data_IF_559276286211
#
_entry.id   IF_559276286211
#
_cell.length_a   1.000
_cell.length_b   1.000
_cell.length_c   1.000
_cell.angle_alpha   90.00
_cell.angle_beta   90.00
_cell.angle_gamma   90.00
#
_symmetry.space_group_name_H-M   'P 1'
#
loop_
_entity.id
_entity.type
_entity.pdbx_description
1 polymer ?
#
# COMPACT_ATOMS: atom_id res chain seq x y z
N UNK A 1 52.16 -24.84 10.76
CA UNK A 1 50.95 -24.64 10.83
C UNK A 1 50.81 -23.21 10.93
N UNK A 2 50.09 -22.34 10.07
CA UNK A 2 49.96 -21.01 10.09
C UNK A 2 48.08 -21.05 10.11
N UNK A 3 47.25 -20.26 10.74
CA UNK A 3 45.87 -20.56 10.74
C UNK A 3 45.50 -19.67 9.59
N UNK A 4 44.82 -19.52 8.86
CA UNK A 4 44.15 -18.56 7.47
C UNK A 4 43.16 -18.23 8.54
N UNK A 5 42.39 -17.90 9.30
CA UNK A 5 41.05 -17.12 9.53
C UNK A 5 41.08 -15.99 8.45
N UNK A 6 39.95 -16.19 7.40
CA UNK A 6 39.48 -15.10 6.67
C UNK A 6 38.23 -15.23 6.27
N UNK A 7 37.61 -15.06 7.58
CA UNK A 7 35.97 -15.40 7.32
C UNK A 7 35.61 -13.41 7.40
N UNK A 8 36.33 -12.74 6.24
CA UNK A 8 35.96 -11.40 6.04
C UNK A 8 34.34 -11.84 5.40
N UNK A 9 33.19 -12.01 6.11
CA UNK A 9 31.71 -11.99 5.99
C UNK A 9 31.31 -10.39 5.47
N UNK A 10 30.80 -10.41 4.10
CA UNK A 10 30.09 -8.95 3.30
C UNK A 10 29.18 -8.56 4.28
N UNK A 11 30.21 -7.43 5.05
CA UNK A 11 29.00 -6.93 6.49
C UNK A 11 27.97 -5.93 4.53
N UNK A 12 26.77 -6.50 4.96
CA UNK A 12 25.55 -5.99 3.71
C UNK A 12 25.60 -5.12 4.60
N UNK A 13 25.90 -3.48 3.93
CA UNK A 13 25.46 -2.49 4.73
C UNK A 13 23.95 -2.33 4.56
N UNK A 14 23.76 -1.71 5.68
CA UNK A 14 22.55 -1.41 6.09
C UNK A 14 21.66 -0.07 5.18
N UNK A 15 20.99 -0.41 4.42
CA UNK A 15 20.47 0.89 3.34
C UNK A 15 20.78 2.24 4.19
N UNK A 16 21.87 2.95 4.51
CA UNK A 16 21.55 4.39 4.67
C UNK A 16 20.61 5.27 3.44
N UNK A 17 19.51 5.53 4.30
CA UNK A 17 18.83 7.09 3.33
C UNK A 17 19.50 7.76 3.24
N UNK A 18 20.93 7.73 2.81
CA UNK A 18 22.03 8.72 2.40
C UNK A 18 22.61 8.63 1.00
N UNK A 19 22.82 9.36 0.31
CA UNK A 19 23.56 8.74 -0.77
C UNK A 19 24.57 9.28 -1.20
N UNK A 20 25.30 7.90 -2.01
CA UNK A 20 26.81 7.29 -2.07
C UNK A 20 27.14 9.14 -2.12
N UNK A 21 28.87 9.06 -2.30
CA UNK A 21 29.37 10.35 -2.69
C UNK A 21 29.70 10.13 -4.30
N UNK A 22 29.33 8.91 -5.03
CA UNK A 22 29.23 8.96 -6.33
C UNK A 22 27.84 9.33 -7.06
N UNK A 23 26.97 9.42 -5.97
CA UNK A 23 25.81 9.74 -6.67
C UNK A 23 25.09 11.08 -5.97
N UNK A 24 26.46 11.79 -5.22
CA UNK A 24 26.13 13.24 -5.03
C UNK A 24 27.46 14.05 -6.49
N UNK A 25 28.17 13.40 -6.76
CA UNK A 25 28.78 13.57 -7.96
C UNK A 25 28.24 13.83 -8.88
N UNK A 26 26.70 13.06 -9.15
CA UNK A 26 26.17 12.81 -10.47
C UNK A 26 25.21 13.36 -10.57
N UNK A 27 24.58 14.18 -9.07
CA UNK A 27 24.06 15.41 -9.08
C UNK A 27 24.46 16.83 -9.35
N UNK A 28 25.50 17.22 -9.53
CA UNK A 28 25.54 18.26 -10.18
C UNK A 28 25.52 18.61 -11.11
N UNK A 29 25.24 17.39 -12.15
CA UNK A 29 24.78 17.58 -13.34
C UNK A 29 23.37 17.51 -13.47
N UNK A 30 22.69 19.03 -13.84
CA UNK A 30 21.41 18.63 -13.81
C UNK A 30 20.15 18.33 -15.05
N UNK A 31 21.08 17.88 -16.22
CA UNK A 31 20.46 17.03 -17.17
C UNK A 31 20.69 15.45 -16.94
N UNK A 32 21.50 15.05 -15.68
CA UNK A 32 21.73 13.70 -15.32
C UNK A 32 20.73 13.77 -14.25
N UNK A 33 20.58 14.61 -13.07
CA UNK A 33 19.38 14.38 -12.14
C UNK A 33 18.32 14.36 -12.91
N UNK A 34 17.67 15.48 -13.35
CA UNK A 34 16.25 15.44 -14.07
C UNK A 34 15.68 14.16 -14.74
N UNK A 35 16.59 13.39 -15.36
CA UNK A 35 16.63 12.27 -16.18
C UNK A 35 16.38 11.18 -15.06
N UNK A 36 17.62 10.74 -13.84
CA UNK A 36 17.19 10.09 -12.95
C UNK A 36 15.87 10.06 -12.15
N UNK A 37 15.57 11.65 -11.77
CA UNK A 37 14.22 12.09 -10.86
C UNK A 37 13.08 12.09 -12.12
N UNK A 38 13.08 11.93 -13.29
CA UNK A 38 11.97 11.08 -13.85
C UNK A 38 12.05 9.77 -14.27
N UNK A 39 13.06 8.88 -14.54
CA UNK A 39 12.98 7.33 -14.46
C UNK A 39 12.43 6.93 -13.23
N UNK A 40 12.89 7.52 -12.18
CA UNK A 40 12.93 6.80 -10.59
C UNK A 40 11.19 6.71 -10.61
N UNK A 41 10.56 8.19 -10.96
CA UNK A 41 9.26 8.17 -10.27
C UNK A 41 8.24 7.76 -11.33
N UNK A 42 8.74 7.45 -12.85
CA UNK A 42 7.89 6.86 -13.89
C UNK A 42 7.71 5.60 -14.10
N UNK A 43 8.93 4.59 -13.09
CA UNK A 43 9.13 3.38 -13.36
C UNK A 43 8.21 2.71 -11.68
N UNK A 44 7.41 3.85 -11.19
CA UNK A 44 6.69 3.72 -10.20
C UNK A 44 5.02 3.22 -10.82
N UNK A 45 4.73 3.26 -11.93
CA UNK A 45 4.23 2.35 -12.36
C UNK A 45 4.29 1.49 -13.85
N UNK A 46 5.58 0.76 -13.62
CA UNK A 46 6.16 -0.18 -14.51
C UNK A 46 4.92 -1.33 -13.86
N UNK A 47 4.67 -2.77 -14.73
CA UNK A 47 4.30 -3.51 -14.03
C UNK A 47 5.40 -4.56 -13.38
N UNK A 48 6.06 -4.19 -12.39
CA UNK A 48 7.06 -4.47 -11.39
C UNK A 48 6.93 -4.03 -10.01
N UNK A 49 6.04 -4.98 -9.16
CA UNK A 49 5.83 -4.88 -7.61
C UNK A 49 7.37 -4.68 -7.04
N UNK A 50 7.88 -5.07 -7.81
CA UNK A 50 9.33 -5.12 -6.75
C UNK A 50 10.62 -4.16 -7.01
N UNK A 51 10.35 -3.45 -8.35
CA UNK A 51 10.83 -2.60 -8.32
C UNK A 51 9.91 -1.08 -7.67
N UNK A 52 9.54 -1.26 -8.15
CA UNK A 52 7.96 -0.21 -7.50
C UNK A 52 8.28 -0.39 -6.10
N UNK A 53 8.28 -1.13 -4.95
CA UNK A 53 8.94 -1.52 -3.95
C UNK A 53 10.04 -0.65 -3.41
N UNK A 54 11.00 -1.08 -4.26
CA UNK A 54 12.55 -0.77 -3.67
C UNK A 54 12.53 0.94 -4.34
N UNK A 55 11.90 1.50 -5.51
CA UNK A 55 12.09 2.62 -5.89
C UNK A 55 11.72 3.71 -4.62
N UNK A 56 10.16 3.43 -4.77
CA UNK A 56 9.70 4.78 -3.73
C UNK A 56 10.12 4.56 -2.38
N UNK A 57 10.83 3.45 -1.54
CA UNK A 57 11.51 3.39 -0.41
C UNK A 57 12.90 3.53 -0.36
N UNK A 58 13.29 3.78 -1.60
CA UNK A 58 14.77 4.27 -1.57
C UNK A 58 15.35 4.92 -1.69
N UNK A 59 14.76 5.27 -3.59
CA UNK A 59 14.71 6.24 -4.63
C UNK A 59 14.76 7.50 -4.98
N UNK A 60 13.34 7.34 -4.65
CA UNK A 60 12.41 8.44 -5.51
C UNK A 60 12.61 9.85 -3.70
N UNK A 61 12.55 8.96 -2.82
CA UNK A 61 12.77 10.46 -1.85
C UNK A 61 14.06 10.75 -1.67
N UNK A 62 15.54 9.96 -1.50
CA UNK A 62 16.66 10.31 -1.62
C UNK A 62 16.78 11.32 -2.84
N UNK A 63 16.69 10.98 -3.96
CA UNK A 63 16.49 11.99 -5.15
C UNK A 63 15.76 13.34 -4.76
N UNK A 64 14.96 13.42 -4.50
CA UNK A 64 13.72 14.73 -4.34
C UNK A 64 14.37 15.42 -3.01
N UNK A 65 14.68 14.69 -2.14
CA UNK A 65 15.57 15.58 -0.58
C UNK A 65 16.55 16.37 -1.40
N UNK A 66 17.47 16.38 -2.41
CA UNK A 66 18.26 17.26 -2.64
C UNK A 66 17.87 17.92 -3.45
N UNK A 67 16.88 18.34 -4.04
CA UNK A 67 16.42 19.18 -5.09
C UNK A 67 15.26 19.97 -3.74
N UNK A 68 14.47 20.01 -2.47
CA UNK A 68 13.73 20.81 -1.73
C UNK A 68 14.21 22.00 -1.41
N UNK A 69 15.23 22.53 -1.25
CA UNK A 69 15.98 23.94 -1.48
C UNK A 69 15.71 24.74 -2.43
N UNK A 70 15.57 24.02 -3.75
CA UNK A 70 15.72 24.59 -4.90
C UNK A 70 14.37 25.05 -5.42
N UNK A 71 14.31 25.92 -6.25
CA UNK A 71 12.83 25.85 -6.70
C UNK A 71 12.26 25.19 -7.77
N UNK A 72 11.37 24.50 -7.87
CA UNK A 72 10.96 23.93 -8.78
C UNK A 72 9.94 24.22 -9.20
N UNK A 73 9.58 23.77 -10.85
CA UNK A 73 8.19 24.15 -11.43
C UNK A 73 7.20 23.85 -10.85
N UNK A 74 5.95 24.60 -10.38
CA UNK A 74 4.89 23.66 -9.96
C UNK A 74 4.44 22.49 -10.82
N UNK A 75 4.57 22.15 -12.24
CA UNK A 75 4.07 21.65 -13.19
C UNK A 75 5.02 20.11 -12.95
N UNK A 76 6.34 20.73 -12.39
CA UNK A 76 7.36 19.45 -11.73
C UNK A 76 6.86 18.81 -10.47
N UNK A 77 6.62 19.76 -9.86
CA UNK A 77 5.60 19.24 -8.28
C UNK A 77 4.52 18.57 -8.60
N UNK A 78 3.87 18.60 -9.17
CA UNK A 78 2.36 18.08 -9.82
C UNK A 78 2.77 16.74 -10.73
N UNK A 79 3.76 16.40 -11.50
CA UNK A 79 3.95 15.43 -12.04
C UNK A 79 4.59 14.26 -10.62
N UNK A 80 5.20 15.27 -9.93
CA UNK A 80 5.96 14.04 -9.22
C UNK A 80 4.87 13.72 -8.45
N UNK A 81 4.32 13.88 -7.73
CA UNK A 81 2.94 13.92 -7.10
C UNK A 81 2.09 12.76 -7.66
N UNK A 82 1.71 12.93 -8.84
CA UNK A 82 0.67 12.66 -9.48
C UNK A 82 1.67 10.99 -9.32
N UNK A 83 2.76 11.08 -10.22
CA UNK A 83 3.27 9.69 -10.66
C UNK A 83 3.29 8.77 -9.34
N UNK A 84 3.45 9.29 -8.24
CA UNK A 84 3.01 8.62 -6.83
C UNK A 84 2.12 8.13 -6.63
N UNK A 85 0.54 8.69 -7.48
CA UNK A 85 -0.30 8.43 -6.79
C UNK A 85 -1.19 7.20 -7.87
N UNK A 86 -0.18 7.66 -8.93
CA UNK A 86 -0.73 6.50 -10.43
C UNK A 86 0.23 5.11 -9.77
N UNK A 87 1.03 5.21 -9.19
CA UNK A 87 1.96 3.52 -8.41
C UNK A 87 0.98 3.48 -7.68
N UNK A 88 0.34 4.01 -6.65
CA UNK A 88 -0.40 3.80 -5.79
C UNK A 88 -1.38 2.59 -6.09
N UNK A 89 -1.90 3.85 -7.68
CA UNK A 89 -3.32 2.90 -8.01
C UNK A 89 -3.02 1.63 -8.72
N UNK A 90 -1.74 1.58 -9.21
CA UNK A 90 -0.95 0.47 -10.30
C UNK A 90 -0.77 -0.74 -9.37
N UNK A 91 -0.12 -0.93 -7.92
CA UNK A 91 0.55 -1.42 -7.04
C UNK A 91 -0.22 -1.55 -5.53
N UNK A 92 -1.09 -0.48 -5.31
CA UNK A 92 -1.47 -0.52 -3.84
C UNK A 92 -2.30 -1.73 -3.80
N UNK A 93 -3.22 -2.46 -4.21
CA UNK A 93 -3.53 -3.69 -4.04
C UNK A 93 -2.47 -4.35 -3.29
N UNK A 94 -0.87 -4.24 -3.19
CA UNK A 94 0.30 -5.07 -2.75
C UNK A 94 0.58 -4.21 -1.21
N UNK A 95 0.46 -5.01 -0.50
CA UNK A 95 0.70 -4.01 0.99
C UNK A 95 2.31 -3.69 1.43
N UNK A 96 3.59 -4.34 0.51
CA UNK A 96 4.55 -3.49 0.16
C UNK A 96 4.79 -2.34 -0.16
N UNK A 97 3.88 -2.40 -1.26
CA UNK A 97 3.96 -1.05 -2.51
C UNK A 97 3.02 -0.18 -2.00
N UNK A 98 2.51 -0.78 -0.89
CA UNK A 98 1.19 0.40 -0.68
C UNK A 98 1.74 1.33 0.62
N UNK A 99 2.24 0.47 1.58
CA UNK A 99 3.28 1.11 2.64
C UNK A 99 4.50 1.99 2.12
N UNK A 100 4.87 1.60 1.38
CA UNK A 100 6.15 2.30 0.15
C UNK A 100 5.85 3.85 0.06
N UNK A 101 4.46 3.61 -0.87
CA UNK A 101 3.66 4.90 -1.91
C UNK A 101 3.42 5.90 -1.12
N UNK A 102 2.72 5.17 0.14
CA UNK A 102 1.91 6.14 0.84
C UNK A 102 2.56 6.74 1.79
N UNK A 103 4.08 6.21 2.21
CA UNK A 103 5.10 7.01 2.85
C UNK A 103 5.29 8.10 2.14
N UNK A 104 5.99 7.75 1.13
CA UNK A 104 6.20 8.70 -0.13
C UNK A 104 5.61 9.46 -0.42
N UNK A 105 4.64 9.22 -1.00
CA UNK A 105 3.11 10.62 -0.98
C UNK A 105 2.89 11.62 0.44
N UNK A 106 3.38 10.64 1.50
CA UNK A 106 3.07 11.88 2.93
C UNK A 106 4.75 12.94 2.96
N UNK A 107 5.31 11.90 2.67
CA UNK A 107 6.84 12.76 2.45
C UNK A 107 6.78 13.86 2.11
N UNK A 108 6.40 13.89 0.74
CA UNK A 108 6.24 14.57 -1.07
C UNK A 108 5.32 15.64 -0.28
N UNK A 109 3.95 15.41 0.42
CA UNK A 109 3.19 16.54 0.62
C UNK A 109 3.76 17.06 1.77
N UNK A 110 4.41 16.87 2.76
CA UNK A 110 4.23 17.07 4.02
C UNK A 110 5.76 18.62 3.77
N UNK A 111 6.85 18.14 2.89
CA UNK A 111 7.87 18.67 2.45
C UNK A 111 7.46 20.20 1.80
N UNK A 112 6.75 19.67 0.45
CA UNK A 112 6.31 20.43 -0.53
C UNK A 112 5.22 21.56 -0.48
N UNK A 113 3.99 20.62 0.25
CA UNK A 113 2.84 22.08 0.34
C UNK A 113 2.79 23.22 1.00
N UNK A 114 3.93 23.39 2.08
CA UNK A 114 4.28 25.03 2.76
C UNK A 114 4.37 25.53 1.15
N UNK A 115 5.32 25.35 0.13
CA UNK A 115 5.63 25.78 -0.67
C UNK A 115 4.36 25.98 -2.40
N UNK A 116 3.50 24.90 -2.35
CA UNK A 116 3.73 24.48 -3.24
C UNK A 116 1.91 24.05 -3.20
N UNK A 117 0.78 25.11 -3.35
CA UNK A 117 -0.61 24.74 -3.33
C UNK A 117 -0.92 23.64 -3.97
N UNK A 118 -0.58 23.85 -5.59
CA UNK A 118 -1.02 22.79 -6.52
C UNK A 118 -1.30 21.34 -6.02
N UNK A 119 -0.54 20.80 -4.55
CA UNK A 119 -0.36 19.51 -4.19
C UNK A 119 -1.81 19.63 -3.41
N UNK A 120 -2.72 20.78 -3.19
CA UNK A 120 -3.71 20.81 -2.43
C UNK A 120 -5.03 20.21 -3.48
N UNK A 121 -4.88 20.80 -4.71
CA UNK A 121 -5.60 20.54 -5.74
C UNK A 121 -5.27 19.33 -6.23
N UNK A 122 -4.33 18.49 -6.23
CA UNK A 122 -4.32 17.00 -6.64
C UNK A 122 -4.99 16.55 -5.92
N UNK A 123 -5.08 16.43 -4.20
CA UNK A 123 -5.60 15.91 -3.62
C UNK A 123 -6.78 15.91 -3.31
N UNK A 124 -7.70 16.75 -4.09
CA UNK A 124 -9.14 17.25 -3.74
C UNK A 124 -10.12 16.55 -5.67
N UNK A 125 -8.98 15.83 -6.43
CA UNK A 125 -8.94 14.94 -7.54
C UNK A 125 -9.14 13.44 -6.80
N UNK A 126 -9.20 13.34 -5.76
CA UNK A 126 -8.90 11.91 -5.73
C UNK A 126 -10.43 11.68 -4.98
N UNK A 127 -10.95 10.38 -5.57
CA UNK A 127 -12.12 9.73 -5.32
C UNK A 127 -12.54 9.40 -3.68
N UNK A 128 -13.73 9.76 -3.83
CA UNK A 128 -14.46 9.59 -2.35
C UNK A 128 -13.19 10.52 -1.20
N UNK A 129 -12.64 11.37 -1.45
CA UNK A 129 -11.86 12.37 -0.29
C UNK A 129 -12.91 12.98 0.28
N UNK A 130 -12.83 13.07 1.72
CA UNK A 130 -13.34 14.10 2.85
C UNK A 130 -12.40 15.25 2.62
N UNK A 131 -13.30 15.90 1.82
CA UNK A 131 -12.66 17.65 1.52
C UNK A 131 -12.25 18.34 3.66
N UNK A 132 -13.41 18.23 4.42
CA UNK A 132 -13.19 19.00 5.96
C UNK A 132 -11.56 18.16 6.45
N UNK A 133 -11.66 16.55 6.40
CA UNK A 133 -10.61 16.37 6.76
C UNK A 133 -9.40 16.44 5.92
N UNK A 134 -9.51 16.71 4.55
CA UNK A 134 -7.70 17.27 3.94
C UNK A 134 -7.98 18.74 4.41
N UNK A 135 -8.90 19.42 4.22
CA UNK A 135 -8.53 20.77 4.96
C UNK A 135 -7.71 20.97 6.47
N UNK A 136 -8.44 19.92 7.42
CA UNK A 136 -7.72 20.14 9.02
C UNK A 136 -6.30 19.33 8.35
N UNK A 137 -6.26 18.19 7.68
CA UNK A 137 -4.81 17.94 7.81
C UNK A 137 -4.04 19.57 6.84
N UNK A 138 -4.25 19.69 5.61
CA UNK A 138 -3.52 20.65 4.87
C UNK A 138 -3.08 21.99 5.97
N UNK A 139 -3.91 22.64 6.94
CA UNK A 139 -3.81 23.44 7.63
C UNK A 139 -2.94 23.49 9.19
N UNK A 140 -2.97 22.20 9.24
CA UNK A 140 -1.82 21.54 10.30
C UNK A 140 -0.29 21.01 9.74
N UNK A 141 -0.25 20.57 8.42
CA UNK A 141 0.67 20.40 7.24
C UNK A 141 1.41 21.77 7.53
N UNK A 142 0.73 22.98 7.12
CA UNK A 142 1.74 24.53 6.94
C UNK A 142 1.63 24.99 7.84
N UNK A 143 1.07 24.62 8.95
CA UNK A 143 1.60 25.31 10.39
C UNK A 143 2.93 25.15 11.29
N UNK A 144 2.80 23.73 10.75
CA UNK A 144 4.34 23.21 10.93
C UNK A 144 4.70 22.68 12.56
N UNK A 145 3.17 22.42 13.32
CA UNK A 145 3.54 21.99 14.76
C UNK A 145 3.93 20.61 14.75
N UNK A 146 5.06 20.54 15.06
CA UNK A 146 6.05 19.23 14.98
C UNK A 146 6.24 18.63 16.51
N UNK A 147 4.42 17.80 16.52
CA UNK A 147 4.71 17.21 18.08
C UNK A 147 5.06 15.40 17.58
N UNK A 148 5.90 15.32 17.77
CA UNK A 148 6.64 13.56 17.46
C UNK A 148 5.63 12.55 18.11
N UNK A 149 4.81 12.97 19.12
CA UNK A 149 3.38 12.11 19.83
C UNK A 149 2.62 11.89 18.61
N UNK A 150 2.70 12.72 17.45
CA UNK A 150 1.40 12.72 16.71
C UNK A 150 1.87 11.94 15.27
N UNK A 151 2.63 11.27 15.12
CA UNK A 151 3.50 10.91 13.61
C UNK A 151 2.46 9.47 13.40
N UNK A 152 2.22 8.92 14.14
CA UNK A 152 1.61 7.54 13.68
C UNK A 152 -0.26 8.20 13.54
N UNK A 153 -0.38 9.42 13.99
CA UNK A 153 -1.95 9.38 14.17
C UNK A 153 -2.45 10.08 12.54
N UNK A 154 -1.05 10.80 12.25
CA UNK A 154 -0.91 11.63 10.95
C UNK A 154 -0.52 10.71 9.88
N UNK A 155 -0.23 9.76 10.02
CA UNK A 155 -0.10 8.69 8.73
C UNK A 155 -1.30 8.02 8.60
N UNK A 156 -1.89 7.57 9.92
CA UNK A 156 -3.59 6.99 9.76
C UNK A 156 -4.37 8.26 9.21
N UNK A 157 -4.16 9.58 9.44
CA UNK A 157 -5.39 10.44 9.00
C UNK A 157 -4.66 10.31 7.31
N UNK A 158 -3.06 10.48 7.15
CA UNK A 158 -3.36 10.42 5.09
C UNK A 158 -3.41 9.68 4.42
N UNK A 159 -3.27 8.18 4.98
CA UNK A 159 -3.52 6.75 4.43
C UNK A 159 -5.13 6.90 3.65
N UNK A 160 -6.38 7.29 5.05
CA UNK A 160 -7.44 7.85 4.79
C UNK A 160 -7.89 8.27 3.36
N UNK A 161 -7.29 9.41 3.49
CA UNK A 161 -7.52 10.81 2.35
C UNK A 161 -6.81 10.17 1.23
N UNK A 162 -5.93 9.55 0.70
CA UNK A 162 -5.56 8.66 -0.36
C UNK A 162 -6.20 7.54 -0.46
N UNK A 163 -6.89 6.66 0.20
CA UNK A 163 -7.46 5.56 -0.10
C UNK A 163 -8.10 5.46 -1.55
N UNK A 164 -9.09 6.28 -1.77
CA UNK A 164 -9.50 6.66 -2.97
C UNK A 164 -8.79 6.28 -4.28
N UNK A 165 -7.37 6.56 -3.66
CA UNK A 165 -6.12 5.90 -4.87
C UNK A 165 -5.76 4.69 -5.11
N UNK A 166 -5.82 4.17 -3.99
CA UNK A 166 -5.36 2.86 -3.65
C UNK A 166 -5.79 1.47 -4.74
N UNK A 167 -5.12 0.85 -5.50
CA UNK A 167 -5.31 -0.18 -6.48
C UNK A 167 -6.12 -1.12 -5.97
N UNK A 168 -7.39 -1.70 -6.36
CA UNK A 168 -7.96 -2.56 -5.95
C UNK A 168 -7.94 -3.78 -6.65
N UNK A 169 -7.83 -5.01 -6.10
CA UNK A 169 -7.83 -6.31 -6.56
C UNK A 169 -8.21 -6.88 -8.23
N UNK A 170 -8.20 -6.91 -8.78
CA UNK A 170 -8.26 -7.87 -10.56
C UNK A 170 -9.98 -8.25 -10.37
N UNK A 171 -9.86 -9.29 -9.33
CA UNK A 171 -10.94 -10.21 -8.61
C UNK A 171 -12.23 -8.69 -8.06
N UNK A 172 -11.67 -8.02 -7.74
CA UNK A 172 -13.05 -7.02 -7.27
C UNK A 172 -13.09 -5.46 -8.27
N UNK A 173 -12.20 -5.20 -8.88
CA UNK A 173 -12.46 -4.43 -10.56
C UNK A 173 -13.71 -4.95 -11.44
N UNK A 174 -13.94 -6.63 -11.31
CA UNK A 174 -15.11 -6.82 -12.48
C UNK A 174 -16.24 -7.25 -11.25
N UNK A 175 -16.08 -7.28 -10.57
CA UNK A 175 -17.37 -7.66 -9.62
C UNK A 175 -18.52 -6.50 -9.78
N UNK A 176 -19.51 -6.93 -10.47
CA UNK A 176 -20.55 -6.27 -10.84
C UNK A 176 -20.81 -5.75 -9.41
N UNK A 177 -20.63 -4.45 -9.29
CA UNK A 177 -21.70 -3.83 -7.86
C UNK A 177 -23.46 -4.33 -7.96
N UNK A 178 -23.97 -5.57 -8.42
CA UNK A 178 -25.53 -5.31 -8.14
C UNK A 178 -26.33 -5.37 -6.78
N UNK A 179 -26.44 -4.73 -6.33
CA UNK A 179 -26.80 -4.03 -4.74
C UNK A 179 -28.71 -4.95 -5.05
N UNK A 180 -28.78 -6.51 -5.25
CA UNK A 180 -30.42 -6.84 -5.36
C UNK A 180 -31.02 -7.14 -4.09
N UNK A 181 -31.36 -5.71 -3.77
CA UNK A 181 -31.77 -5.73 -2.37
C UNK A 181 -33.01 -6.57 -1.77
N UNK A 182 -33.29 -7.98 -3.11
CA UNK A 182 -34.75 -8.50 -3.32
C UNK A 182 -33.86 -10.05 -3.86
N UNK A 183 -32.65 -10.25 -3.85
CA UNK A 183 -32.39 -11.91 -4.32
C UNK A 183 -32.97 -12.82 -3.24
N UNK A 184 -34.04 -14.07 -3.91
CA UNK A 184 -34.38 -14.87 -3.01
C UNK A 184 -33.10 -15.88 -3.11
N UNK A 185 -33.07 -16.43 -1.68
CA UNK A 185 -31.44 -17.19 -1.36
C UNK A 185 -31.61 -18.47 -1.77
N UNK A 186 -31.14 -18.47 -3.25
CA UNK A 186 -30.82 -19.74 -3.82
C UNK A 186 -30.43 -20.90 -3.11
N UNK A 187 -29.89 -20.86 -2.13
CA UNK A 187 -29.21 -21.80 -1.08
C UNK A 187 -29.80 -21.96 0.27
N UNK A 188 -31.08 -22.68 0.38
CA UNK A 188 -31.80 -22.72 2.03
C UNK A 188 -30.50 -23.54 2.83
N UNK A 189 -29.87 -23.13 3.39
CA UNK A 189 -29.18 -23.55 4.66
C UNK A 189 -29.88 -24.40 5.00
N UNK A 190 -29.24 -26.29 4.58
CA UNK A 190 -30.20 -27.31 5.77
C UNK A 190 -30.22 -26.60 7.03
N UNK A 191 -30.87 -26.77 7.82
CA UNK A 191 -30.92 -26.82 9.04
C UNK A 191 -30.70 -27.72 9.97
N UNK A 192 -29.39 -27.28 10.82
CA UNK A 192 -28.62 -28.16 11.84
C UNK A 192 -29.81 -28.65 12.60
N UNK A 193 -29.97 -30.37 12.34
CA UNK A 193 -30.59 -31.44 13.07
C UNK A 193 -30.14 -31.35 14.13
N UNK A 194 -30.98 -31.11 15.08
CA UNK A 194 -30.68 -31.07 16.53
C UNK A 194 -30.36 -32.59 16.94
N UNK A 195 -29.32 -33.13 17.53
CA UNK A 195 -29.02 -33.99 18.25
C UNK A 195 -30.52 -34.40 18.94
N UNK A 196 -31.56 -34.77 18.55
CA UNK A 196 -32.63 -35.30 19.59
C UNK A 196 -32.36 -36.73 19.82
N UNK A 197 -31.54 -37.06 20.73
CA UNK A 197 -31.35 -38.58 20.99
C UNK A 197 -32.51 -39.00 21.87
N UNK A 198 -33.42 -39.63 21.76
CA UNK A 198 -34.70 -39.93 22.86
C UNK A 198 -35.16 -41.30 21.43
N UNK A 199 -34.24 -42.38 22.12
CA UNK A 199 -34.84 -43.43 22.25
C UNK A 199 -36.28 -44.01 21.77
N UNK A 200 -36.37 -44.38 20.19
CA UNK A 200 -37.67 -45.66 20.21
C UNK A 200 -37.45 -46.33 18.51
N UNK A 201 -36.25 -46.32 18.21
CA UNK A 201 -36.19 -47.07 16.95
C UNK A 201 -34.94 -48.22 17.26
N UNK A 202 -34.22 -48.59 18.17
CA UNK A 202 -33.15 -49.21 18.30
C UNK A 202 -33.41 -50.77 18.46
N UNK A 203 -35.22 -51.25 18.58
CA UNK A 203 -35.20 -52.35 18.57
C UNK A 203 -35.43 -52.96 16.83
N UNK A 204 -35.87 -51.86 15.88
CA UNK A 204 -35.86 -52.40 14.56
C UNK A 204 -34.92 -52.50 13.60
N UNK A 205 -33.88 -51.72 14.02
CA UNK A 205 -32.61 -51.89 13.12
C UNK A 205 -31.28 -52.98 13.68
N UNK A 206 -31.89 -53.96 15.00
CA UNK A 206 -31.05 -54.76 15.35
C UNK A 206 -32.00 -56.09 14.80
N UNK A 207 -33.36 -55.72 13.76
CA UNK A 207 -33.66 -57.01 13.51
C UNK A 207 -33.80 -57.20 12.08
N UNK A 208 -32.43 -56.17 11.95
CA UNK A 208 -32.22 -56.30 9.83
C UNK A 208 -30.83 -56.65 9.48
N UNK A 209 -30.14 -56.66 10.86
CA UNK A 209 -28.67 -57.56 10.93
C UNK A 209 -28.68 -58.63 11.33
N UNK A 210 -29.63 -59.19 12.05
CA UNK A 210 -30.07 -60.77 12.52
C UNK A 210 -29.63 -61.63 11.69
N UNK A 211 -28.65 -62.30 11.61
CA UNK A 211 -28.60 -63.39 10.53
C UNK A 211 -29.17 -64.49 10.79
N UNK A 212 -30.30 -65.02 10.13
CA UNK A 212 -30.98 -66.63 10.42
C UNK A 212 -29.74 -67.56 10.53
N UNK A 213 -29.44 -67.65 11.74
CA UNK A 213 -27.95 -68.85 11.71
C UNK A 213 -29.33 -69.86 12.27
N UNK A 214 -29.64 -70.57 11.03
CA UNK A 214 -30.52 -71.76 11.00
C UNK A 214 -29.25 -72.94 10.67
N UNK A 215 -29.33 -73.89 11.27
CA UNK A 215 -28.69 -75.00 11.18
C UNK A 215 -27.61 -75.65 10.20
N UNK A 216 -27.00 -75.95 11.40
CA UNK A 216 -26.44 -77.38 11.52
C UNK A 216 -26.95 -78.04 12.94
#
# INVERSE_FOLDING_TARGET
MVSVDSSQGIQMNTPSDELSELGKCLLQSEDIYMTLLAICFNSLSWEDTINCQRSASVLCWTLLKQVLGCNLLPEAVTWLYTSVLKGLQMHGQHEGCNAALTQLALLIYESLRPRYAELRFIMNQIPDIHVEALEQFDQKTIQSTVSKAGEKKKKEQFKRLIAGTVGKPLGQQFKKEVHIRNLPSLFKKPKPTKDMLENTDTACLITLFSSDCDSC
#
